data_IF_939185794876
#
_entry.id   IF_939185794876
#
_cell.length_a   1.000
_cell.length_b   1.000
_cell.length_c   1.000
_cell.angle_alpha   90.00
_cell.angle_beta   90.00
_cell.angle_gamma   90.00
#
_symmetry.space_group_name_H-M   'P 1'
#
loop_
_entity.id
_entity.type
_entity.pdbx_description
1 polymer ?
#
# COMPACT_ATOMS: atom_id res chain seq x y z
N UNK A 1 -9.39 38.93 -42.70
CA UNK A 1 -10.52 38.88 -41.87
C UNK A 1 -11.11 37.89 -40.91
N UNK A 2 -10.75 37.85 -39.49
CA UNK A 2 -10.50 36.78 -38.66
C UNK A 2 -11.20 37.07 -37.27
N UNK A 3 -12.83 36.46 -36.78
CA UNK A 3 -13.27 37.61 -36.03
C UNK A 3 -12.86 36.64 -34.67
N UNK A 4 -12.32 37.84 -33.72
CA UNK A 4 -12.25 37.81 -32.21
C UNK A 4 -13.72 37.28 -31.55
N UNK A 5 -13.82 36.11 -30.38
CA UNK A 5 -14.51 35.99 -29.88
C UNK A 5 -14.29 36.71 -28.77
N UNK A 6 -14.58 37.38 -27.42
CA UNK A 6 -14.54 37.74 -26.74
C UNK A 6 -14.98 37.80 -25.16
N UNK A 7 -14.11 36.63 -24.18
CA UNK A 7 -14.55 36.34 -23.13
C UNK A 7 -15.25 37.34 -22.24
N UNK A 8 -16.51 37.23 -21.72
CA UNK A 8 -16.80 38.04 -20.36
C UNK A 8 -18.04 37.26 -19.71
N UNK A 9 -17.51 36.98 -18.70
CA UNK A 9 -17.15 37.51 -17.30
C UNK A 9 -18.68 38.26 -16.35
N UNK A 10 -18.76 37.29 -15.61
CA UNK A 10 -19.72 37.66 -15.02
C UNK A 10 -19.55 36.45 -13.82
N UNK A 11 -19.38 36.47 -12.68
CA UNK A 11 -19.65 37.25 -10.91
C UNK A 11 -20.94 36.57 -10.35
N UNK A 12 -20.63 35.99 -9.19
CA UNK A 12 -21.16 35.81 -7.69
C UNK A 12 -22.37 36.01 -7.49
N UNK A 13 -22.61 34.83 -6.75
CA UNK A 13 -24.22 35.24 -6.29
C UNK A 13 -24.08 33.40 -4.73
N UNK A 14 -23.14 34.73 -3.62
CA UNK A 14 -23.20 33.77 -2.05
C UNK A 14 -24.16 34.31 -2.17
N UNK A 15 -25.70 33.52 -1.25
CA UNK A 15 -26.56 34.11 -0.79
C UNK A 15 -26.72 32.89 0.60
N UNK A 16 -26.17 33.91 1.81
CA UNK A 16 -26.36 32.60 3.63
C UNK A 16 -28.07 33.22 4.05
N UNK A 17 -28.24 32.24 4.33
CA UNK A 17 -29.26 32.19 5.36
C UNK A 17 -28.81 31.55 6.64
N UNK A 18 -29.18 32.37 7.72
CA UNK A 18 -29.53 31.48 8.98
C UNK A 18 -30.61 31.41 9.50
N UNK A 19 -30.32 29.70 10.01
CA UNK A 19 -31.67 29.36 10.66
C UNK A 19 -31.59 28.89 11.83
N UNK A 20 -32.03 29.24 12.64
CA UNK A 20 -32.93 29.16 14.31
C UNK A 20 -32.32 27.98 14.78
N UNK A 21 -31.57 28.15 15.60
CA UNK A 21 -32.16 27.15 17.02
C UNK A 21 -32.88 26.47 18.05
N UNK A 22 -32.78 25.19 18.12
CA UNK A 22 -33.92 24.56 18.61
C UNK A 22 -33.23 23.45 19.48
N UNK A 23 -32.65 23.94 20.77
CA UNK A 23 -31.82 22.73 21.77
C UNK A 23 -33.63 21.76 22.42
N UNK A 24 -33.34 20.41 21.94
CA UNK A 24 -34.36 19.66 22.73
C UNK A 24 -33.59 18.65 23.43
N UNK A 25 -33.64 18.77 24.79
CA UNK A 25 -32.79 17.92 25.32
C UNK A 25 -33.59 16.80 25.97
N UNK A 26 -32.74 15.32 25.60
CA UNK A 26 -33.15 14.45 25.96
C UNK A 26 -32.39 14.01 27.01
N UNK A 27 -32.92 13.86 28.32
CA UNK A 27 -32.17 13.74 29.61
C UNK A 27 -32.22 12.15 29.33
N UNK A 28 -31.35 11.66 29.26
CA UNK A 28 -30.52 10.06 29.17
C UNK A 28 -30.48 9.58 30.95
N UNK A 29 -30.85 8.91 31.52
CA UNK A 29 -30.91 8.28 33.08
C UNK A 29 -29.43 7.47 32.72
N UNK A 30 -28.71 8.31 33.64
CA UNK A 30 -26.82 7.73 34.02
C UNK A 30 -27.14 6.50 34.44
N UNK A 31 -26.08 5.39 33.77
CA UNK A 31 -26.39 4.04 34.79
C UNK A 31 -24.64 4.09 35.26
N UNK A 32 -25.21 4.05 36.76
CA UNK A 32 -24.08 4.05 37.53
C UNK A 32 -22.73 3.05 37.43
N UNK A 33 -22.23 3.21 37.33
CA UNK A 33 -21.00 2.16 37.16
C UNK A 33 -20.44 1.29 38.53
N UNK A 34 -20.36 -0.05 37.58
CA UNK A 34 -19.81 -1.15 39.24
C UNK A 34 -19.13 -0.92 39.96
N UNK A 35 -19.20 -1.43 41.45
CA UNK A 35 -18.45 -0.86 42.22
C UNK A 35 -16.92 -1.81 42.02
N UNK A 36 -15.58 -1.11 42.20
CA UNK A 36 -14.42 -1.53 42.08
C UNK A 36 -14.54 -3.12 42.72
N UNK A 37 -13.46 -4.14 41.88
CA UNK A 37 -12.94 -5.01 42.92
C UNK A 37 -12.47 -4.91 43.86
N UNK A 38 -12.19 -5.81 44.73
CA UNK A 38 -11.77 -5.62 46.33
C UNK A 38 -10.59 -5.86 45.99
N UNK A 39 -9.55 -5.30 47.26
CA UNK A 39 -8.07 -5.49 46.93
C UNK A 39 -7.32 -6.48 47.18
N UNK A 40 -6.75 -7.38 46.42
CA UNK A 40 -6.00 -8.96 46.87
C UNK A 40 -4.59 -8.80 47.40
N UNK A 41 -4.83 -9.39 48.64
CA UNK A 41 -3.04 -9.05 49.28
C UNK A 41 -2.31 -9.59 49.09
N UNK A 42 -0.92 -8.90 48.87
CA UNK A 42 0.09 -8.90 48.19
C UNK A 42 1.05 -10.21 49.35
N UNK A 43 1.33 -10.79 48.91
CA UNK A 43 2.13 -11.92 49.45
C UNK A 43 3.60 -11.55 49.81
N UNK A 44 3.85 -11.40 51.55
CA UNK A 44 5.02 -11.14 52.03
C UNK A 44 5.95 -11.61 51.59
N UNK A 45 7.74 -10.65 51.66
CA UNK A 45 8.76 -10.76 51.29
C UNK A 45 9.30 -11.99 51.93
N UNK A 46 10.30 -13.03 51.39
CA UNK A 46 10.85 -14.07 51.75
C UNK A 46 12.35 -13.50 52.25
N UNK A 47 12.34 -14.06 53.91
CA UNK A 47 14.46 -13.17 54.08
C UNK A 47 15.32 -14.02 53.31
N UNK A 48 16.47 -13.28 52.94
CA UNK A 48 17.68 -13.51 52.52
C UNK A 48 18.48 -14.04 53.26
N UNK A 49 19.31 -14.91 53.03
CA UNK A 49 20.62 -15.98 53.60
C UNK A 49 21.48 -14.81 53.77
N UNK A 50 22.38 -15.36 54.86
CA UNK A 50 23.47 -14.54 55.90
C UNK A 50 24.64 -14.48 54.63
N UNK A 51 25.50 -13.31 54.98
CA UNK A 51 27.06 -13.17 53.80
C UNK A 51 28.13 -14.36 54.41
N UNK A 52 28.82 -15.26 53.72
CA UNK A 52 29.96 -16.00 53.74
C UNK A 52 31.03 -15.39 53.24
N UNK A 53 32.13 -15.07 53.95
CA UNK A 53 33.48 -13.89 53.63
C UNK A 53 34.43 -15.28 53.10
N UNK A 54 35.41 -14.19 52.59
CA UNK A 54 35.85 -15.28 51.68
C UNK A 54 37.34 -16.12 51.76
N UNK A 55 37.36 -16.89 51.33
CA UNK A 55 39.01 -17.68 50.77
C UNK A 55 39.37 -18.21 49.83
N UNK A 56 40.21 -17.36 49.01
CA UNK A 56 41.23 -17.10 47.97
C UNK A 56 41.62 -18.35 47.34
N UNK A 57 41.36 -18.48 45.82
CA UNK A 57 42.90 -18.52 45.40
C UNK A 57 42.68 -18.22 43.70
N UNK A 58 43.01 -18.09 43.12
CA UNK A 58 43.59 -17.61 41.49
C UNK A 58 43.13 -17.03 40.57
N UNK A 59 43.90 -16.12 39.66
CA UNK A 59 43.20 -15.02 38.62
C UNK A 59 42.58 -16.35 37.57
N UNK A 60 41.62 -16.62 36.93
CA UNK A 60 41.21 -16.72 35.46
C UNK A 60 42.12 -16.46 34.24
N UNK A 61 42.09 -17.41 33.60
CA UNK A 61 42.84 -17.20 32.25
C UNK A 61 42.09 -16.33 31.82
N UNK A 62 42.79 -15.31 30.36
CA UNK A 62 41.84 -14.80 29.22
C UNK A 62 41.41 -15.69 28.65
N UNK A 63 39.56 -14.96 28.94
CA UNK A 63 38.68 -15.86 27.76
C UNK A 63 38.83 -15.11 26.60
N UNK A 64 38.70 -15.89 25.87
CA UNK A 64 38.51 -15.37 24.17
C UNK A 64 37.15 -15.06 23.84
N UNK A 65 37.21 -13.92 22.98
CA UNK A 65 35.99 -13.51 22.71
C UNK A 65 35.05 -14.53 21.86
N UNK A 66 33.45 -14.86 22.09
CA UNK A 66 32.70 -15.50 21.00
C UNK A 66 32.52 -15.65 19.94
N UNK A 67 32.66 -16.45 19.15
CA UNK A 67 32.38 -16.36 17.60
C UNK A 67 31.16 -15.52 17.40
N UNK A 68 31.12 -15.22 16.28
CA UNK A 68 29.75 -14.47 15.73
C UNK A 68 28.27 -15.42 15.41
N UNK A 69 27.93 -14.77 15.37
CA UNK A 69 26.37 -15.66 15.46
C UNK A 69 26.65 -15.78 13.72
N UNK A 70 26.23 -17.01 13.54
CA UNK A 70 26.08 -17.38 12.45
C UNK A 70 25.41 -16.91 11.15
N UNK A 71 25.12 -15.72 10.47
CA UNK A 71 24.66 -15.11 9.48
C UNK A 71 23.39 -16.18 8.81
N UNK A 72 22.52 -16.29 9.18
CA UNK A 72 20.86 -16.96 8.65
C UNK A 72 21.03 -16.18 7.10
N UNK A 73 20.86 -17.92 6.28
CA UNK A 73 21.47 -17.62 5.18
C UNK A 73 20.28 -17.19 4.79
N UNK A 74 20.63 -16.21 3.63
CA UNK A 74 19.27 -15.60 2.46
C UNK A 74 18.08 -17.09 2.45
N UNK A 75 16.56 -16.52 2.41
CA UNK A 75 15.93 -17.26 2.30
C UNK A 75 15.95 -17.75 0.61
N UNK A 76 15.44 -19.32 0.13
CA UNK A 76 15.80 -19.78 -1.11
C UNK A 76 14.76 -18.68 -2.08
N UNK A 77 15.06 -18.83 -3.61
CA UNK A 77 14.42 -17.89 -4.33
C UNK A 77 12.97 -18.74 -4.35
N UNK A 78 12.13 -18.11 -3.99
CA UNK A 78 10.83 -18.74 -3.92
C UNK A 78 10.84 -19.39 -5.43
N UNK A 79 9.90 -20.44 -5.77
CA UNK A 79 10.44 -21.28 -6.47
C UNK A 79 8.94 -20.73 -7.71
N UNK A 80 9.35 -19.88 -8.83
CA UNK A 80 8.96 -19.90 -10.02
C UNK A 80 7.77 -20.66 -10.87
N UNK A 81 6.35 -20.23 -10.72
CA UNK A 81 5.70 -21.29 -11.59
C UNK A 81 5.82 -20.43 -12.54
N UNK A 82 5.57 -20.97 -13.81
CA UNK A 82 5.40 -20.41 -15.35
C UNK A 82 4.21 -19.47 -14.87
N UNK A 83 4.18 -17.91 -15.43
CA UNK A 83 3.33 -17.34 -15.44
C UNK A 83 2.81 -17.02 -16.88
N UNK A 84 1.90 -17.14 -17.30
CA UNK A 84 1.46 -16.89 -18.71
C UNK A 84 1.86 -15.30 -19.27
N UNK A 85 2.59 -15.30 -20.22
CA UNK A 85 2.49 -14.07 -20.90
C UNK A 85 3.27 -12.76 -20.36
N UNK A 86 3.94 -12.95 -18.69
CA UNK A 86 4.56 -11.30 -18.47
C UNK A 86 5.61 -11.35 -18.36
N UNK A 87 6.84 -12.08 -18.75
CA UNK A 87 8.70 -11.64 -18.34
C UNK A 87 8.78 -11.13 -19.42
N UNK A 88 8.49 -11.01 -20.60
CA UNK A 88 9.19 -9.93 -21.68
C UNK A 88 8.98 -8.60 -21.53
N UNK A 89 10.11 -8.17 -22.09
CA UNK A 89 10.21 -6.35 -21.63
C UNK A 89 9.88 -6.22 -23.07
N UNK A 90 8.40 -5.01 -22.91
CA UNK A 90 7.83 -5.12 -23.96
C UNK A 90 7.03 -3.60 -23.99
N UNK A 91 6.36 -2.84 -24.65
CA UNK A 91 5.47 -1.16 -24.28
C UNK A 91 3.78 -2.07 -24.21
N UNK A 92 3.62 -2.86 -25.29
CA UNK A 92 2.86 -3.73 -25.41
C UNK A 92 1.17 -4.07 -24.31
N UNK A 93 0.05 -3.57 -24.48
CA UNK A 93 -0.69 -3.84 -23.52
C UNK A 93 -0.44 -5.58 -23.71
N UNK A 94 -0.62 -5.84 -22.05
CA UNK A 94 -0.66 -7.00 -21.09
C UNK A 94 -2.34 -6.79 -20.38
N UNK A 95 -2.67 -8.66 -20.64
CA UNK A 95 -3.85 -8.85 -20.31
C UNK A 95 -4.18 -10.11 -19.75
N UNK A 96 -4.81 -10.13 -18.70
CA UNK A 96 -4.89 -11.57 -18.15
C UNK A 96 -6.23 -11.79 -17.14
N UNK A 97 -6.93 -12.75 -17.52
CA UNK A 97 -8.58 -13.16 -17.02
C UNK A 97 -7.70 -14.12 -15.88
N UNK A 98 -8.35 -13.75 -15.07
CA UNK A 98 -8.05 -14.92 -14.05
C UNK A 98 -9.77 -15.57 -13.03
N UNK A 99 -10.17 -16.32 -13.39
CA UNK A 99 -11.26 -16.09 -12.28
C UNK A 99 -11.23 -16.20 -11.42
N UNK A 100 -11.70 -15.53 -10.30
CA UNK A 100 -11.94 -15.04 -8.92
C UNK A 100 -13.30 -15.54 -8.42
N UNK A 101 -14.35 -16.16 -7.91
CA UNK A 101 -15.65 -16.51 -7.27
C UNK A 101 -16.14 -14.68 -6.39
N UNK A 102 -15.28 -13.84 -6.09
CA UNK A 102 -15.22 -12.93 -5.12
C UNK A 102 -13.62 -11.61 -5.56
N UNK A 103 -13.93 -10.69 -4.98
CA UNK A 103 -12.61 -9.67 -5.12
C UNK A 103 -11.34 -10.12 -4.33
N UNK A 104 -10.35 -9.88 -5.21
CA UNK A 104 -9.08 -10.42 -4.48
C UNK A 104 -8.87 -9.00 -3.49
N UNK A 105 -8.33 -9.12 -2.36
CA UNK A 105 -7.95 -7.83 -1.45
C UNK A 105 -6.78 -7.52 -1.39
N UNK A 106 -6.31 -6.32 -2.17
CA UNK A 106 -4.98 -5.91 -2.11
C UNK A 106 -4.76 -5.06 -1.02
N UNK A 107 -3.74 -5.71 -0.23
CA UNK A 107 -3.05 -5.76 1.12
C UNK A 107 -1.83 -4.75 0.96
N UNK A 108 -1.01 -4.44 0.18
CA UNK A 108 0.40 -3.58 -0.04
C UNK A 108 0.66 -3.41 -1.40
N UNK A 109 0.78 -2.07 -1.56
CA UNK A 109 1.99 -2.05 -2.69
C UNK A 109 3.05 -1.15 -2.28
N UNK A 110 4.13 -2.06 -2.59
CA UNK A 110 5.28 -1.44 -2.50
C UNK A 110 6.49 -1.00 -3.59
N UNK A 111 7.29 -0.07 -3.61
CA UNK A 111 7.89 0.89 -4.47
C UNK A 111 9.25 0.50 -4.42
N UNK A 112 9.93 -0.23 -5.33
CA UNK A 112 11.87 0.10 -5.37
C UNK A 112 12.39 0.37 -6.43
N UNK A 113 13.56 0.67 -6.11
CA UNK A 113 14.71 1.36 -7.90
C UNK A 113 15.42 -0.42 -7.47
N UNK A 114 15.60 -1.09 -8.73
CA UNK A 114 16.77 -1.71 -8.95
C UNK A 114 17.81 -1.71 -10.36
N UNK A 115 18.45 -2.55 -10.38
CA UNK A 115 19.25 -2.46 -11.44
C UNK A 115 18.80 -2.35 -13.02
N UNK A 116 18.79 -1.38 -14.01
CA UNK A 116 18.07 -1.08 -14.96
C UNK A 116 16.44 -0.96 -14.91
N UNK A 117 15.66 -1.05 -13.66
CA UNK A 117 14.34 -1.17 -13.80
C UNK A 117 13.75 -0.45 -12.57
N UNK A 118 12.55 0.12 -12.19
CA UNK A 118 11.82 0.40 -11.20
C UNK A 118 10.94 -1.02 -10.98
N UNK A 119 11.00 -1.42 -9.57
CA UNK A 119 9.46 -2.23 -9.24
C UNK A 119 8.22 -1.17 -8.78
N UNK A 120 7.46 -2.10 -9.08
CA UNK A 120 5.70 -1.66 -8.44
C UNK A 120 5.29 -3.34 -7.88
N UNK A 121 5.61 -3.42 -6.64
CA UNK A 121 4.76 -4.49 -5.80
C UNK A 121 3.35 -4.60 -5.58
N UNK A 122 2.35 -5.26 -6.01
CA UNK A 122 1.17 -5.35 -5.37
C UNK A 122 0.83 -6.41 -4.16
N UNK A 123 0.69 -6.67 -3.26
CA UNK A 123 0.56 -7.74 -2.62
C UNK A 123 -0.93 -8.10 -2.26
N UNK A 124 -1.19 -9.43 -2.26
CA UNK A 124 -2.63 -9.98 -2.58
C UNK A 124 -3.08 -10.70 -1.25
N UNK A 125 -4.28 -10.88 -0.59
CA UNK A 125 -4.60 -11.81 0.19
C UNK A 125 -5.27 -13.50 -0.78
N UNK A 126 -4.73 -14.39 -0.01
CA UNK A 126 -5.11 -15.70 -0.83
C UNK A 126 -4.13 -16.08 -1.88
N UNK A 127 -4.19 -17.27 -2.16
CA UNK A 127 -3.47 -17.85 -3.37
C UNK A 127 -3.34 -17.45 -4.84
N UNK A 128 -4.17 -16.18 -4.80
CA UNK A 128 -4.64 -16.14 -6.60
C UNK A 128 -4.33 -14.87 -6.58
N UNK A 129 -3.21 -14.19 -7.61
CA UNK A 129 -3.39 -12.56 -8.27
C UNK A 129 -4.85 -12.25 -9.09
N UNK A 130 -5.64 -11.64 -8.56
CA UNK A 130 -6.65 -11.15 -9.59
C UNK A 130 -6.26 -10.96 -10.97
N UNK A 131 -7.43 -10.77 -11.96
CA UNK A 131 -7.13 -10.55 -13.42
C UNK A 131 -6.72 -9.47 -13.16
N UNK A 132 -5.64 -8.67 -14.05
CA UNK A 132 -5.67 -8.05 -14.66
C UNK A 132 -4.94 -7.33 -16.26
N UNK A 133 -5.36 -5.86 -16.17
CA UNK A 133 -4.38 -4.97 -17.40
C UNK A 133 -3.58 -4.16 -16.90
N UNK A 134 -1.91 -4.48 -17.83
CA UNK A 134 -1.64 -3.49 -17.81
C UNK A 134 -1.23 -2.67 -18.88
N UNK A 135 -1.33 -1.13 -19.16
CA UNK A 135 -1.45 -0.72 -20.76
C UNK A 135 -1.03 0.70 -20.47
N UNK A 136 -0.27 1.17 -21.49
CA UNK A 136 -0.01 3.16 -21.37
C UNK A 136 -1.61 3.66 -21.81
N UNK A 137 -2.22 4.55 -21.06
CA UNK A 137 -3.36 5.45 -21.54
C UNK A 137 -3.24 6.79 -21.74
N UNK A 138 -3.79 7.53 -22.38
CA UNK A 138 -3.67 9.29 -22.67
C UNK A 138 -4.17 9.50 -21.65
N UNK A 139 -3.55 10.75 -21.58
CA UNK A 139 -3.71 11.66 -20.19
C UNK A 139 -5.06 12.84 -20.57
N UNK A 140 -5.69 13.19 -20.00
CA UNK A 140 -5.73 12.97 -18.51
C UNK A 140 -6.09 11.48 -17.82
N UNK A 141 -5.52 11.16 -17.33
CA UNK A 141 -6.21 9.91 -16.37
C UNK A 141 -7.23 10.70 -15.55
N UNK A 142 -9.11 9.37 -15.61
CA UNK A 142 -9.95 10.01 -14.93
C UNK A 142 -10.28 9.34 -13.73
N UNK A 143 -10.58 9.60 -12.60
CA UNK A 143 -10.70 9.00 -11.33
C UNK A 143 -12.09 8.40 -11.41
N UNK A 144 -12.33 7.25 -10.92
CA UNK A 144 -13.76 6.48 -11.13
C UNK A 144 -14.73 7.13 -9.87
N UNK A 145 -15.89 7.18 -9.93
CA UNK A 145 -17.02 7.57 -9.54
C UNK A 145 -16.79 9.53 -9.88
N UNK A 146 -16.12 10.16 -9.32
CA UNK A 146 -15.95 11.42 -9.24
C UNK A 146 -16.12 11.62 -10.65
N UNK A 147 -14.97 11.27 -11.97
CA UNK A 147 -14.74 11.79 -13.27
C UNK A 147 -13.94 12.90 -12.81
N UNK A 148 -13.36 12.90 -11.83
CA UNK A 148 -12.23 14.08 -11.74
C UNK A 148 -10.89 13.70 -13.09
N UNK A 149 -9.82 14.54 -13.49
CA UNK A 149 -9.01 14.44 -13.77
C UNK A 149 -7.94 14.47 -12.82
N UNK A 150 -7.33 13.90 -13.35
CA UNK A 150 -6.18 13.48 -11.78
C UNK A 150 -4.83 13.50 -12.62
N UNK A 151 -4.30 14.61 -12.27
CA UNK A 151 -2.91 15.18 -12.35
C UNK A 151 -2.02 13.77 -12.07
N UNK A 152 -0.87 13.85 -13.06
CA UNK A 152 0.03 12.59 -12.97
C UNK A 152 1.46 13.30 -13.55
N UNK A 153 2.32 12.96 -12.75
CA UNK A 153 3.88 13.24 -13.69
C UNK A 153 4.67 12.89 -14.14
N UNK A 154 5.19 13.14 -15.51
CA UNK A 154 5.78 12.79 -16.20
C UNK A 154 5.16 12.72 -17.72
N UNK A 155 5.63 11.64 -18.32
CA UNK A 155 4.81 12.52 -19.99
C UNK A 155 4.08 10.95 -20.17
N UNK A 156 4.50 9.44 -19.48
CA UNK A 156 3.29 8.62 -19.67
C UNK A 156 2.27 8.22 -18.67
N UNK A 157 1.35 7.46 -18.40
CA UNK A 157 0.48 6.97 -17.93
C UNK A 157 0.27 5.36 -18.17
N UNK A 158 1.62 4.93 -16.83
CA UNK A 158 1.27 3.20 -16.92
C UNK A 158 -0.08 2.58 -16.19
N UNK A 159 -0.99 2.43 -16.55
CA UNK A 159 -2.45 2.55 -15.99
C UNK A 159 -2.18 0.75 -15.61
N UNK A 160 -2.49 0.17 -14.49
CA UNK A 160 -2.59 -1.68 -13.92
C UNK A 160 -4.21 -1.55 -13.04
N UNK A 161 -4.91 -2.16 -14.20
CA UNK A 161 -6.53 -2.27 -13.72
C UNK A 161 -6.09 -4.00 -13.24
N UNK A 162 -7.09 -3.88 -11.81
CA UNK A 162 -7.06 -5.39 -11.36
C UNK A 162 -8.50 -5.73 -11.30
N UNK A 163 -8.95 -6.98 -11.63
CA UNK A 163 -10.64 -7.50 -11.57
C UNK A 163 -10.35 -8.98 -11.20
N UNK A 164 -11.36 -9.35 -10.63
CA UNK A 164 -12.20 -8.71 -9.56
C UNK A 164 -11.31 -8.63 -8.20
N UNK A 165 -10.69 -7.23 -7.82
CA UNK A 165 -10.29 -6.61 -7.03
C UNK A 165 -10.62 -5.40 -5.91
N UNK A 166 -10.22 -5.59 -4.90
CA UNK A 166 -10.43 -4.57 -3.82
C UNK A 166 -9.46 -3.91 -2.78
N UNK A 167 -9.21 -2.46 -2.84
CA UNK A 167 -8.14 -2.36 -1.55
C UNK A 167 -8.82 -1.69 -0.49
N UNK A 168 -10.27 -2.09 -0.13
CA UNK A 168 -11.02 -2.24 1.45
C UNK A 168 -11.00 -3.29 1.78
N UNK A 169 -11.65 -3.95 3.16
CA UNK A 169 -12.43 -4.71 3.56
C UNK A 169 -13.01 -3.99 4.66
N UNK A 170 -13.98 -4.60 4.72
CA UNK A 170 -15.06 -4.10 5.57
C UNK A 170 -14.88 -3.25 6.01
N UNK A 171 -15.45 -2.11 5.19
CA UNK A 171 -15.46 -0.60 5.23
C UNK A 171 -14.01 -0.06 5.65
N UNK A 172 -13.21 -0.45 5.55
CA UNK A 172 -11.71 0.01 6.29
C UNK A 172 -10.81 -0.23 5.15
N UNK A 173 -10.15 1.09 4.77
CA UNK A 173 -9.38 0.96 3.14
C UNK A 173 -8.00 0.23 4.11
N UNK A 174 -7.77 -1.04 3.40
CA UNK A 174 -6.05 -1.65 3.40
C UNK A 174 -4.78 -1.19 2.66
N UNK A 175 -4.89 -0.24 1.76
CA UNK A 175 -3.93 0.75 1.04
C UNK A 175 -4.01 1.78 1.60
N UNK A 176 -3.56 2.25 3.06
CA UNK A 176 -4.05 3.92 3.11
C UNK A 176 -2.87 5.00 2.08
N UNK A 177 -2.17 4.58 1.66
CA UNK A 177 -1.03 5.65 0.80
C UNK A 177 -1.80 5.78 -0.34
N UNK A 178 -2.58 6.43 -0.78
CA UNK A 178 -3.52 5.98 -2.37
C UNK A 178 -2.41 6.86 -3.71
N UNK A 179 -1.30 7.81 -3.10
CA UNK A 179 -0.40 8.49 -4.25
C UNK A 179 0.91 8.92 -2.98
N UNK A 180 1.89 8.42 -4.41
CA UNK A 180 3.51 8.69 -3.81
C UNK A 180 3.66 9.22 -4.71
N UNK A 181 4.98 9.99 -4.61
CA UNK A 181 6.13 10.30 -5.84
C UNK A 181 7.38 10.17 -5.24
N UNK A 182 7.58 9.12 -5.12
CA UNK A 182 8.74 8.10 -5.01
C UNK A 182 10.15 8.74 -5.65
N UNK A 183 10.30 9.48 -7.39
CA UNK A 183 10.60 10.08 -7.82
C UNK A 183 12.18 9.05 -8.17
N UNK A 184 11.41 8.10 -8.71
CA UNK A 184 13.04 6.75 -9.14
C UNK A 184 12.58 7.36 -11.10
N UNK A 185 13.83 6.46 -11.49
CA UNK A 185 14.20 6.90 -12.44
C UNK A 185 13.37 6.69 -13.32
N UNK A 186 12.62 5.78 -13.49
CA UNK A 186 11.40 5.31 -14.17
C UNK A 186 10.09 5.36 -13.59
N UNK A 187 10.01 5.76 -12.42
CA UNK A 187 8.85 6.05 -11.68
C UNK A 187 8.72 6.78 -10.99
N UNK A 188 8.23 7.94 -11.51
CA UNK A 188 7.82 9.57 -10.86
C UNK A 188 7.02 9.58 -9.61
N UNK A 189 5.91 8.78 -10.28
CA UNK A 189 4.42 9.13 -9.01
C UNK A 189 3.91 7.94 -9.66
N UNK A 190 2.55 7.63 -8.44
CA UNK A 190 1.78 6.89 -8.55
C UNK A 190 0.94 6.99 -7.70
N UNK A 191 -0.77 6.61 -8.41
CA UNK A 191 -1.48 7.05 -7.72
C UNK A 191 -2.73 5.89 -8.09
N UNK A 192 -3.41 5.45 -6.96
CA UNK A 192 -4.87 5.09 -7.08
C UNK A 192 -5.56 5.77 -7.56
N UNK A 193 -6.49 5.59 -8.65
CA UNK A 193 -8.07 6.18 -9.80
C UNK A 193 -9.13 5.77 -9.12
N UNK A 194 -8.73 4.32 -8.85
CA UNK A 194 -9.85 3.31 -8.60
C UNK A 194 -9.83 2.40 -7.69
N UNK A 195 -11.38 2.26 -6.71
CA UNK A 195 -11.40 1.02 -5.50
C UNK A 195 -12.78 0.96 -5.22
N UNK A 196 -13.37 0.62 -6.51
CA UNK A 196 -15.06 0.64 -6.73
C UNK A 196 -15.48 -0.52 -7.32
N UNK A 197 -16.39 -1.16 -7.02
CA UNK A 197 -17.04 -2.43 -7.81
C UNK A 197 -16.03 -3.40 -8.33
N UNK A 198 -15.52 -4.06 -7.23
CA UNK A 198 -14.75 -4.65 -7.71
C UNK A 198 -13.17 -4.63 -8.94
N UNK A 199 -13.64 -3.22 -9.10
CA UNK A 199 -11.85 -3.14 -9.77
C UNK A 199 -10.97 -1.75 -9.05
N UNK A 200 -9.98 -2.28 -9.46
CA UNK A 200 -9.00 -1.50 -8.23
C UNK A 200 -7.91 -1.35 -9.60
N UNK A 201 -7.64 0.29 -9.58
CA UNK A 201 -6.53 1.16 -10.66
C UNK A 201 -5.98 1.75 -10.39
N UNK A 202 -4.37 1.57 -10.62
CA UNK A 202 -3.40 2.47 -10.40
C UNK A 202 -2.66 2.90 -11.51
N UNK A 203 -2.20 4.11 -11.44
CA UNK A 203 -1.68 5.00 -12.53
C UNK A 203 -0.01 5.00 -12.11
N UNK A 204 0.69 4.52 -12.77
CA UNK A 204 2.07 5.36 -12.91
C UNK A 204 2.48 6.38 -13.80
N UNK A 205 3.18 7.29 -13.13
CA UNK A 205 4.01 8.61 -13.50
C UNK A 205 5.20 8.55 -14.77
N UNK A 206 5.51 8.01 -15.73
CA UNK A 206 6.44 7.89 -16.29
C UNK A 206 7.71 8.66 -16.67
N UNK A 207 8.66 9.37 -17.06
CA UNK A 207 9.57 9.78 -17.40
C UNK A 207 9.29 10.45 -18.80
N UNK A 208 9.44 8.97 -19.48
CA UNK A 208 8.87 9.19 -20.88
C UNK A 208 7.61 8.71 -20.93
N UNK A 209 7.44 9.21 -22.90
CA UNK A 209 5.70 8.83 -23.01
C UNK A 209 5.29 7.02 -22.98
N UNK A 210 6.45 6.55 -23.50
CA UNK A 210 6.71 4.80 -23.22
C UNK A 210 7.66 4.68 -22.69
N UNK A 211 7.57 3.40 -22.46
CA UNK A 211 9.17 2.58 -21.71
C UNK A 211 8.73 1.17 -21.72
N UNK A 212 9.80 0.78 -21.75
CA UNK A 212 9.04 -1.40 -21.49
C UNK A 212 8.99 -1.93 -20.14
N UNK A 213 8.36 -2.52 -20.36
CA UNK A 213 7.27 -2.73 -18.73
C UNK A 213 7.49 -4.72 -18.81
N UNK A 214 7.88 -5.18 -17.89
CA UNK A 214 7.12 -6.28 -17.68
C UNK A 214 6.27 -6.48 -16.15
N UNK A 215 5.71 -8.19 -16.64
CA UNK A 215 4.74 -8.21 -15.54
C UNK A 215 5.16 -9.71 -14.83
N UNK A 216 4.83 -9.93 -13.53
CA UNK A 216 5.36 -11.27 -13.19
C UNK A 216 4.65 -11.49 -11.64
N UNK A 217 3.89 -13.00 -11.72
CA UNK A 217 3.35 -13.34 -10.75
C UNK A 217 4.27 -14.32 -9.71
N UNK A 218 3.75 -13.37 -8.80
CA UNK A 218 5.01 -14.65 -7.24
C UNK A 218 3.88 -15.17 -6.37
N UNK A 219 4.11 -15.64 -6.10
CA UNK A 219 3.27 -16.83 -5.14
C UNK A 219 4.42 -16.38 -3.67
N UNK A 220 3.70 -17.04 -2.50
CA UNK A 220 4.66 -17.09 -1.37
C UNK A 220 5.33 -15.86 -0.68
N UNK A 221 4.74 -14.58 -0.64
CA UNK A 221 3.46 -14.18 -0.33
C UNK A 221 2.28 -13.97 -1.71
N UNK A 222 1.52 -13.90 -2.23
CA UNK A 222 1.00 -13.93 -3.81
C UNK A 222 0.90 -12.08 -4.11
N UNK A 223 1.58 -11.91 -5.30
CA UNK A 223 2.51 -10.64 -5.42
C UNK A 223 2.25 -10.27 -7.25
N UNK A 224 1.17 -9.43 -7.62
CA UNK A 224 1.61 -9.18 -9.24
C UNK A 224 3.00 -7.74 -8.87
N UNK A 225 3.64 -8.28 -9.54
CA UNK A 225 5.03 -7.27 -9.95
C UNK A 225 5.23 -6.26 -11.39
N UNK A 226 5.09 -4.86 -11.39
CA UNK A 226 5.30 -4.52 -12.66
C UNK A 226 7.05 -3.71 -12.18
N UNK A 227 7.08 -4.34 -13.49
CA UNK A 227 8.89 -3.20 -13.58
C UNK A 227 8.78 -2.76 -14.74
N UNK A 228 9.40 -1.59 -14.75
CA UNK A 228 9.72 -0.40 -15.29
C UNK A 228 11.07 -0.42 -16.18
N UNK A 229 11.03 -0.48 -17.11
CA UNK A 229 13.14 -0.20 -17.09
C UNK A 229 12.95 0.85 -17.53
N UNK A 230 14.24 1.02 -17.07
CA UNK A 230 15.51 2.61 -17.09
C UNK A 230 15.16 3.46 -18.69
#
# INVERSE_FOLDING_TARGET
>A
MKPVVKVLGRWMGALWLPGCLVAAGCSKPQQEPPPPPLPVAAPAPVPSPPPVAPAGEAPPPSAEPPPPPAAEAPPPPAAEAPAPGGREWGTARQAVEHAAPTSVTLRTVRTGRNEGFDRVVFEFDGPQVPGYRVEYVEKPVIKCGSGDPTELAGQGALQVTLTPAQAHEGGTVTVAERARKPALPSLLELKLTCDFEGEVVWVFGTPKASQPYRVLELREPTRLVVDVQH
#
